data_IF_841227157762
#
_entry.id   IF_841227157762
#
_cell.length_a   1.000
_cell.length_b   1.000
_cell.length_c   1.000
_cell.angle_alpha   90.00
_cell.angle_beta   90.00
_cell.angle_gamma   90.00
#
_symmetry.space_group_name_H-M   'P 1'
#
loop_
_entity.id
_entity.type
_entity.pdbx_description
1 polymer ?
#
# COMPACT_ATOMS: atom_id res chain seq x y z
N UNK A 1 -0.04 -18.93 -8.08
CA UNK A 1 -0.50 -17.73 -8.46
C UNK A 1 -0.48 -16.76 -8.36
N UNK A 2 -1.10 -15.71 -9.08
CA UNK A 2 -1.12 -13.98 -8.73
C UNK A 2 -1.69 -13.91 -7.63
N UNK A 3 -1.30 -13.36 -6.71
CA UNK A 3 -2.61 -12.39 -5.51
C UNK A 3 -1.91 -11.47 -5.17
N UNK A 4 -2.71 -10.76 -5.30
CA UNK A 4 -2.82 -9.50 -4.36
C UNK A 4 -3.60 -9.32 -3.11
N UNK A 5 -3.17 -8.60 -2.31
CA UNK A 5 -3.08 -8.95 -0.58
C UNK A 5 -3.33 -7.23 -0.46
N UNK A 6 -4.64 -7.43 0.14
CA UNK A 6 -5.13 -6.01 0.54
C UNK A 6 -4.63 -6.62 2.32
N UNK A 7 -5.42 -4.77 3.10
CA UNK A 7 -5.52 -5.30 4.55
C UNK A 7 -6.38 -5.53 5.05
N UNK A 8 -7.55 -5.80 4.89
CA UNK A 8 -8.89 -5.85 4.96
C UNK A 8 -8.62 -7.12 6.00
N UNK A 9 -9.46 -6.98 7.43
CA UNK A 9 -10.27 -7.58 8.54
C UNK A 9 -10.84 -9.14 7.58
N UNK A 10 -11.25 -9.19 6.39
CA UNK A 10 -11.43 -10.42 5.91
C UNK A 10 -10.26 -11.43 5.46
N UNK A 11 -8.80 -11.24 6.10
CA UNK A 11 -8.32 -11.89 5.45
C UNK A 11 -7.41 -12.38 7.11
N UNK A 12 -7.83 -11.91 7.85
CA UNK A 12 -7.16 -11.95 9.67
C UNK A 12 -6.83 -13.44 9.66
N UNK A 13 -8.01 -14.56 9.31
CA UNK A 13 -8.03 -15.75 9.47
C UNK A 13 -7.03 -16.55 8.40
N UNK A 14 -7.01 -16.18 7.81
CA UNK A 14 -5.93 -16.87 6.61
C UNK A 14 -4.56 -16.74 6.63
N UNK A 15 -4.05 -18.16 7.11
CA UNK A 15 -2.68 -18.53 7.20
C UNK A 15 -2.20 -18.07 6.15
N UNK A 16 -0.45 -16.88 5.77
CA UNK A 16 -0.68 -16.46 4.69
C UNK A 16 0.56 -16.98 4.53
N UNK A 17 1.24 -17.93 5.05
CA UNK A 17 2.30 -19.30 5.20
C UNK A 17 1.88 -20.32 3.43
N UNK A 18 0.60 -20.44 3.19
CA UNK A 18 0.31 -20.87 2.47
C UNK A 18 0.28 -20.30 0.82
N UNK A 19 0.92 -19.17 1.11
CA UNK A 19 1.07 -18.62 -0.41
C UNK A 19 2.38 -18.18 -0.53
N UNK A 20 3.03 -18.88 -0.04
CA UNK A 20 4.76 -18.98 -0.58
C UNK A 20 5.54 -19.22 -1.49
N UNK A 21 4.47 -20.19 -2.12
CA UNK A 21 4.86 -20.87 -3.45
C UNK A 21 3.99 -19.87 -4.65
N UNK A 22 3.73 -18.88 -4.71
CA UNK A 22 3.13 -18.11 -5.18
C UNK A 22 3.68 -16.46 -5.50
N UNK A 23 3.43 -15.95 -6.43
CA UNK A 23 3.77 -14.12 -6.84
C UNK A 23 2.77 -13.45 -5.63
N UNK A 24 3.27 -12.86 -4.93
CA UNK A 24 2.70 -12.15 -3.84
C UNK A 24 2.75 -10.83 -3.64
N UNK A 25 1.70 -9.88 -4.01
CA UNK A 25 1.81 -8.28 -4.21
C UNK A 25 1.47 -7.85 -2.79
N UNK A 26 1.83 -7.13 -1.74
CA UNK A 26 1.30 -7.08 -0.77
C UNK A 26 1.50 -5.32 -0.55
N UNK A 27 0.87 -4.62 0.85
CA UNK A 27 1.04 -3.64 0.89
C UNK A 27 1.32 -2.97 2.13
N UNK A 28 1.96 -1.72 2.52
CA UNK A 28 1.87 -1.52 3.54
C UNK A 28 2.38 -2.23 4.81
N UNK A 29 1.76 -2.01 5.96
CA UNK A 29 2.20 -2.78 7.31
C UNK A 29 2.44 -3.95 7.18
N UNK A 30 2.24 -4.94 5.97
CA UNK A 30 2.43 -6.30 5.92
C UNK A 30 3.30 -7.10 6.39
N UNK A 31 4.74 -5.99 5.80
CA UNK A 31 5.91 -6.21 6.06
C UNK A 31 6.49 -6.96 7.75
N UNK A 32 5.25 -6.16 8.80
CA UNK A 32 5.55 -6.57 9.81
C UNK A 32 5.38 -7.95 10.79
N UNK A 33 4.52 -8.84 9.93
CA UNK A 33 4.08 -9.92 10.41
C UNK A 33 3.77 -11.20 9.13
N UNK A 34 4.35 -10.47 7.68
CA UNK A 34 4.53 -11.09 6.68
C UNK A 34 5.01 -10.57 5.34
N UNK A 35 6.05 -11.42 4.64
CA UNK A 35 6.96 -10.87 3.55
C UNK A 35 6.02 -11.20 2.18
N UNK A 36 5.51 -10.74 1.27
CA UNK A 36 4.72 -10.37 0.10
C UNK A 36 6.24 -11.10 -0.81
N UNK A 37 6.12 -11.30 -2.13
CA UNK A 37 7.03 -11.35 -3.13
C UNK A 37 7.26 -10.00 -3.32
N UNK A 38 6.61 -8.53 -3.23
CA UNK A 38 6.66 -7.28 -3.58
C UNK A 38 5.90 -6.71 -2.78
N UNK A 39 6.23 -6.06 -2.37
CA UNK A 39 5.71 -5.51 -1.20
C UNK A 39 5.54 -3.13 -1.87
N UNK A 40 4.44 -2.98 -1.62
CA UNK A 40 4.56 -1.54 -2.26
C UNK A 40 3.71 -0.52 -1.15
N UNK A 41 4.00 0.27 -1.22
CA UNK A 41 4.38 1.61 0.02
C UNK A 41 4.09 3.17 -0.97
N UNK A 42 3.69 3.58 -0.21
CA UNK A 42 2.91 4.86 -0.52
C UNK A 42 2.87 6.48 0.57
N UNK A 43 3.09 5.76 1.53
CA UNK A 43 2.87 6.63 2.81
C UNK A 43 3.81 6.82 3.52
N UNK A 44 4.48 8.18 3.73
CA UNK A 44 5.77 8.76 4.03
C UNK A 44 6.10 7.95 5.22
N UNK A 45 5.55 8.57 6.57
CA UNK A 45 5.84 8.04 7.96
C UNK A 45 6.07 6.34 7.32
N UNK A 46 5.53 5.37 6.91
CA UNK A 46 5.39 3.55 6.69
C UNK A 46 7.06 3.56 5.96
N UNK A 47 6.46 4.30 4.75
CA UNK A 47 8.43 4.55 4.08
C UNK A 47 9.44 4.55 4.89
N UNK A 48 9.53 5.28 5.54
CA UNK A 48 10.12 5.43 6.45
C UNK A 48 10.67 4.54 7.30
N UNK A 49 9.10 3.77 7.93
CA UNK A 49 9.85 2.83 8.82
C UNK A 49 10.15 1.43 8.17
N UNK A 50 9.65 1.08 6.92
CA UNK A 50 10.33 -0.09 6.16
C UNK A 50 11.60 -0.09 5.69
N UNK A 51 12.09 1.38 5.21
CA UNK A 51 13.51 1.66 4.99
C UNK A 51 14.54 1.34 6.55
N UNK A 52 14.04 2.07 7.31
CA UNK A 52 14.94 2.27 8.53
C UNK A 52 14.32 0.29 9.73
N UNK A 53 13.54 -0.25 9.02
CA UNK A 53 13.88 -1.69 9.76
C UNK A 53 14.85 -2.84 8.67
N UNK A 54 15.50 -2.11 7.65
CA UNK A 54 16.44 -2.64 6.65
C UNK A 54 16.03 -3.92 6.24
N UNK A 55 14.51 -4.19 5.83
CA UNK A 55 13.45 -4.61 5.14
C UNK A 55 13.91 -4.85 3.43
N UNK A 56 14.17 -3.64 3.07
CA UNK A 56 14.61 -3.51 1.65
C UNK A 56 15.87 -4.55 1.29
N UNK A 57 16.67 -4.66 2.03
CA UNK A 57 18.18 -5.07 1.93
C UNK A 57 17.43 -6.74 1.25
N UNK A 58 16.75 -7.36 2.04
CA UNK A 58 16.22 -8.86 1.28
C UNK A 58 15.11 -8.84 0.59
N UNK A 59 13.90 -8.13 0.83
CA UNK A 59 12.87 -8.05 0.10
C UNK A 59 12.55 -7.27 -1.01
N UNK A 60 11.84 -7.31 -1.94
CA UNK A 60 11.64 -6.09 -3.13
C UNK A 60 10.84 -5.09 -2.81
N UNK A 61 10.83 -4.03 -3.00
CA UNK A 61 9.75 -2.95 -2.52
C UNK A 61 9.39 -1.81 -3.93
N UNK A 62 8.32 -1.84 -3.84
CA UNK A 62 7.73 -0.59 -5.15
C UNK A 62 7.37 0.70 -4.06
N UNK A 63 7.74 1.65 -4.36
CA UNK A 63 7.57 2.84 -3.34
C UNK A 63 7.10 4.09 -4.59
N UNK A 64 6.08 4.72 -3.78
CA UNK A 64 5.40 6.06 -4.75
C UNK A 64 5.45 7.46 -3.63
N UNK A 65 5.76 8.33 -3.95
CA UNK A 65 6.18 9.81 -3.75
C UNK A 65 7.47 8.85 -2.37
N UNK A 66 8.75 8.90 -3.60
CA UNK A 66 9.55 8.54 -3.23
C UNK A 66 10.45 8.90 -3.75
N UNK A 67 10.50 10.30 -4.11
CA UNK A 67 12.08 10.86 -4.85
C UNK A 67 13.32 10.86 -4.62
N UNK A 68 14.24 10.04 -4.90
CA UNK A 68 15.38 9.69 -4.61
C UNK A 68 16.35 11.06 -4.68
N UNK A 69 16.82 11.38 -3.78
CA UNK A 69 17.83 13.05 -3.99
C UNK A 69 19.22 12.58 -3.68
N UNK A 70 20.21 13.11 -4.54
CA UNK A 70 21.87 12.81 -4.44
C UNK A 70 21.93 13.44 -3.14
N UNK A 71 22.80 13.00 -2.27
CA UNK A 71 23.50 13.08 -1.12
C UNK A 71 23.83 14.82 -1.08
N UNK A 72 24.47 15.50 -1.79
CA UNK A 72 24.83 16.57 -1.72
C UNK A 72 23.82 17.84 -2.09
N UNK A 73 22.21 17.85 -1.97
CA UNK A 73 20.91 17.88 -1.50
C UNK A 73 20.65 18.44 -0.29
N UNK A 74 21.72 16.94 0.60
CA UNK A 74 21.24 16.95 2.08
C UNK A 74 21.32 18.68 2.81
N UNK A 75 22.05 18.95 2.78
CA UNK A 75 22.60 20.21 3.44
C UNK A 75 21.70 21.24 3.00
N UNK A 76 21.14 21.61 2.36
CA UNK A 76 20.43 22.37 1.22
C UNK A 76 18.53 22.17 2.13
N UNK A 77 18.43 21.12 2.03
CA UNK A 77 16.79 20.61 2.49
C UNK A 77 17.12 20.51 4.14
N UNK A 78 18.33 20.47 4.67
CA UNK A 78 18.24 20.38 6.31
C UNK A 78 18.29 21.97 6.47
N UNK A 79 19.04 22.76 6.20
CA UNK A 79 18.91 24.37 6.30
C UNK A 79 17.04 24.76 6.02
N UNK A 80 16.37 24.65 5.13
CA UNK A 80 15.67 24.71 5.03
C UNK A 80 14.11 24.19 6.03
N UNK A 81 14.27 23.50 7.13
CA UNK A 81 13.66 23.08 7.96
C UNK A 81 13.26 24.51 8.64
N UNK A 82 12.19 24.46 9.47
CA UNK A 82 11.64 25.76 9.98
C UNK A 82 12.18 25.09 11.93
N UNK A 83 12.83 25.98 11.88
CA UNK A 83 12.84 25.93 13.46
C UNK A 83 11.73 25.34 14.47
N UNK A 84 12.55 24.64 15.42
CA UNK A 84 11.47 24.10 16.28
C UNK A 84 10.54 23.12 16.09
N UNK A 85 10.29 22.51 14.23
CA UNK A 85 9.67 21.67 14.01
C UNK A 85 10.28 20.24 14.55
N UNK A 86 9.60 19.30 14.53
CA UNK A 86 10.40 17.85 14.68
C UNK A 86 10.83 17.41 13.29
N UNK A 87 11.79 16.65 13.35
CA UNK A 87 12.62 15.83 12.24
C UNK A 87 13.27 14.46 12.71
N UNK A 88 12.51 13.57 11.74
CA UNK A 88 12.93 11.76 11.77
C UNK A 88 13.72 11.66 11.09
N UNK A 89 14.36 11.05 11.49
CA UNK A 89 15.96 11.01 10.23
C UNK A 89 16.64 9.27 10.93
N UNK A 90 16.41 8.11 9.32
CA UNK A 90 17.86 7.15 9.66
C UNK A 90 19.11 7.64 9.55
N UNK A 91 19.77 6.17 9.77
CA UNK A 91 21.07 6.52 9.55
C UNK A 91 21.51 7.05 8.18
N UNK A 92 22.33 8.27 7.99
CA UNK A 92 22.87 8.35 6.99
C UNK A 92 23.68 7.25 6.10
N UNK A 93 23.53 6.88 5.08
CA UNK A 93 24.14 6.14 4.19
C UNK A 93 25.47 6.63 3.04
N UNK A 94 25.02 8.11 2.90
CA UNK A 94 25.82 8.80 1.93
C UNK A 94 25.91 8.39 0.51
N UNK A 95 24.55 7.36 0.53
CA UNK A 95 24.08 6.77 -1.29
C UNK A 95 22.97 7.94 -1.58
N UNK A 96 21.96 8.14 -1.28
CA UNK A 96 20.62 8.78 -2.16
C UNK A 96 19.86 9.04 -0.71
N UNK A 97 18.93 9.79 -0.50
CA UNK A 97 17.67 10.15 0.57
C UNK A 97 16.23 10.58 -0.29
N UNK A 98 15.01 9.96 0.32
CA UNK A 98 14.04 10.96 0.28
C UNK A 98 13.85 11.79 1.65
N UNK A 99 13.06 12.89 0.83
CA UNK A 99 12.81 13.83 2.02
C UNK A 99 11.20 14.65 1.53
N UNK A 100 10.49 14.25 3.09
CA UNK A 100 8.90 14.81 2.71
C UNK A 100 8.81 15.75 3.61
N UNK A 101 8.02 16.84 3.51
CA UNK A 101 7.15 17.41 4.15
C UNK A 101 6.58 17.49 5.33
N UNK A 102 5.98 18.20 6.30
CA UNK A 102 4.61 18.13 7.54
C UNK A 102 3.94 16.86 6.67
N UNK A 103 3.29 16.13 7.39
CA UNK A 103 2.23 15.07 7.09
C UNK A 103 1.70 15.36 8.26
N UNK A 104 0.31 15.55 8.42
CA UNK A 104 -0.92 15.14 9.91
C UNK A 104 -1.09 14.64 8.91
N UNK A 105 -1.64 13.36 9.61
CA UNK A 105 -2.50 12.22 10.05
C UNK A 105 -4.07 12.72 9.70
N UNK A 106 -5.11 12.56 8.74
CA UNK A 106 -6.01 12.59 8.84
C UNK A 106 -7.20 10.97 9.10
N UNK A 107 -8.24 11.37 9.61
CA UNK A 107 -9.11 10.40 9.70
C UNK A 107 -10.59 10.86 9.17
N UNK A 108 -11.48 10.16 8.56
CA UNK A 108 -12.86 10.68 8.21
C UNK A 108 -13.49 10.58 9.67
N UNK A 109 -14.04 12.11 10.27
CA UNK A 109 -14.69 12.39 11.27
C UNK A 109 -16.20 12.32 10.88
N UNK A 110 -16.76 12.23 9.81
CA UNK A 110 -18.16 12.31 8.91
C UNK A 110 -18.04 11.81 7.41
N UNK A 111 -19.23 11.57 6.34
CA UNK A 111 -18.86 11.23 5.21
C UNK A 111 -18.22 12.43 4.35
N UNK A 112 -18.69 13.75 5.15
CA UNK A 112 -17.78 14.74 4.25
C UNK A 112 -16.59 15.87 4.61
N UNK A 113 -16.58 15.45 6.48
CA UNK A 113 -15.08 15.78 7.30
C UNK A 113 -14.08 14.71 7.55
N UNK A 114 -13.06 15.08 7.34
CA UNK A 114 -11.35 14.58 8.03
C UNK A 114 -11.40 15.51 9.16
N UNK A 115 -10.63 14.92 10.36
CA UNK A 115 -10.48 15.36 11.61
C UNK A 115 -8.49 14.98 11.10
N UNK A 116 -7.81 15.95 11.35
CA UNK A 116 -6.81 15.78 11.77
C UNK A 116 -6.10 15.04 12.78
N UNK A 117 -5.55 13.77 13.48
CA UNK A 117 -5.22 13.31 14.32
C UNK A 117 -4.00 14.17 14.90
N UNK A 118 -3.92 14.44 16.37
CA UNK A 118 -3.29 15.04 16.58
C UNK A 118 -1.42 14.96 16.76
N UNK A 119 -1.16 14.80 15.95
CA UNK A 119 -0.09 14.45 15.36
C UNK A 119 0.79 16.03 15.25
N UNK A 120 2.61 16.06 15.87
CA UNK A 120 3.34 17.33 15.58
C UNK A 120 3.61 16.66 14.23
N UNK A 121 3.28 18.09 13.32
CA UNK A 121 4.28 18.44 11.97
C UNK A 121 5.79 18.14 11.98
N UNK A 122 5.84 17.01 11.29
CA UNK A 122 7.62 16.40 10.80
C UNK A 122 7.69 16.19 9.51
N UNK A 123 9.51 16.54 9.92
CA UNK A 123 10.19 16.33 8.23
C UNK A 123 10.77 14.58 8.74
N UNK A 124 10.90 14.28 7.17
CA UNK A 124 11.67 13.06 7.33
C UNK A 124 12.87 13.53 6.68
N UNK A 125 13.44 12.54 7.05
CA UNK A 125 15.01 11.95 5.82
C UNK A 125 15.07 10.75 5.97
N UNK A 126 14.32 9.85 4.62
CA UNK A 126 15.15 8.46 4.79
C UNK A 126 15.82 8.38 4.04
N UNK A 127 17.55 8.06 4.27
CA UNK A 127 18.30 7.37 3.35
C UNK A 127 18.25 6.19 3.15
N UNK A 128 18.31 5.87 1.92
CA UNK A 128 18.44 4.12 1.17
C UNK A 128 20.02 4.18 1.15
N UNK A 129 20.37 2.98 0.94
CA UNK A 129 21.84 2.68 0.40
C UNK A 129 21.75 2.17 -0.55
N UNK A 130 23.15 1.18 -1.27
CA UNK A 130 22.75 0.57 -2.45
C UNK A 130 22.23 -0.70 -2.74
N UNK A 131 22.37 -1.35 -1.74
CA UNK A 131 21.71 -2.56 -1.55
C UNK A 131 20.26 -3.13 -1.17
N UNK A 132 19.60 -1.80 -1.37
CA UNK A 132 17.96 -1.55 -1.11
C UNK A 132 17.59 -2.07 -2.32
N UNK A 133 16.75 -3.22 -2.18
CA UNK A 133 15.81 -3.57 -3.64
C UNK A 133 14.57 -2.70 -3.42
N UNK A 134 15.22 -1.37 -3.84
CA UNK A 134 13.64 -0.10 -3.91
C UNK A 134 13.21 0.16 -5.73
N UNK A 135 12.35 -0.14 -5.82
CA UNK A 135 12.17 0.41 -7.29
C UNK A 135 11.37 1.70 -7.07
N UNK A 136 11.17 3.03 -7.28
CA UNK A 136 10.38 4.43 -7.15
C UNK A 136 9.31 4.23 -8.26
N UNK A 137 8.34 4.28 -8.32
CA UNK A 137 7.53 4.40 -9.34
C UNK A 137 7.01 5.72 -9.47
N UNK A 138 7.29 6.90 -8.93
CA UNK A 138 7.01 8.36 -9.38
C UNK A 138 7.78 8.65 -10.85
N UNK A 139 8.64 8.04 -11.25
CA UNK A 139 9.09 7.69 -12.64
C UNK A 139 8.34 7.40 -13.63
N UNK A 140 7.35 6.00 -13.53
CA UNK A 140 6.41 5.60 -14.16
C UNK A 140 5.40 6.52 -14.77
N UNK A 141 5.46 7.56 -15.25
CA UNK A 141 4.31 8.28 -15.70
C UNK A 141 3.08 7.94 -16.43
N UNK A 142 2.98 6.42 -16.68
CA UNK A 142 1.96 6.04 -17.36
C UNK A 142 0.99 5.00 -16.49
N UNK A 143 1.63 4.77 -14.92
CA UNK A 143 0.67 4.58 -14.32
C UNK A 143 -0.09 5.69 -13.33
N UNK A 144 -1.50 4.97 -13.28
CA UNK A 144 -1.80 6.64 -12.82
C UNK A 144 -2.09 6.27 -10.98
N UNK A 145 -2.46 7.83 -10.65
CA UNK A 145 -2.06 7.96 -9.25
C UNK A 145 -3.14 7.11 -8.47
N UNK A 146 -2.40 6.14 -8.42
CA UNK A 146 -3.18 5.16 -7.23
C UNK A 146 -2.82 4.53 -5.62
N UNK A 147 -3.56 4.92 -5.09
CA UNK A 147 -3.28 3.61 -3.68
C UNK A 147 -2.36 2.44 -3.55
N UNK A 148 -2.02 2.02 -2.65
CA UNK A 148 -0.81 1.22 -2.61
C UNK A 148 -1.89 -0.20 -2.92
N UNK A 149 -2.74 -0.02 -2.87
CA UNK A 149 -3.43 -1.72 -2.79
C UNK A 149 -4.15 -1.46 -4.66
N UNK A 150 -4.51 -0.78 -5.20
CA UNK A 150 -4.56 -0.58 -6.64
C UNK A 150 -3.90 -0.76 -7.44
N UNK A 151 -2.62 0.10 -6.66
CA UNK A 151 -0.83 0.22 -7.34
C UNK A 151 -0.47 -1.17 -7.51
N UNK A 152 -0.72 -2.15 -6.62
CA UNK A 152 0.10 -3.40 -5.93
C UNK A 152 -0.86 -4.37 -7.21
N UNK A 153 -1.75 -4.12 -7.39
CA UNK A 153 -2.91 -4.49 -8.62
C UNK A 153 -2.09 -4.40 -10.15
N UNK A 154 -1.78 -3.16 -10.38
CA UNK A 154 -1.42 -2.54 -11.51
C UNK A 154 -0.16 -3.30 -11.42
N UNK A 155 0.97 -3.09 -10.69
CA UNK A 155 2.36 -4.01 -10.59
C UNK A 155 2.14 -5.06 -10.90
N UNK A 156 1.36 -5.91 -10.28
CA UNK A 156 1.14 -7.40 -10.81
C UNK A 156 1.11 -7.78 -12.03
N UNK A 157 0.13 -6.71 -12.32
CA UNK A 157 -0.70 -6.83 -14.07
C UNK A 157 0.50 -6.70 -14.98
N UNK A 158 1.03 -5.28 -15.18
CA UNK A 158 2.40 -5.00 -15.37
C UNK A 158 3.60 -5.81 -15.76
N UNK A 159 3.89 -6.44 -14.51
CA UNK A 159 4.85 -7.01 -14.66
C UNK A 159 5.25 -8.50 -14.69
N UNK A 160 3.97 -8.98 -14.30
CA UNK A 160 3.71 -10.84 -14.63
C UNK A 160 3.19 -11.23 -15.32
N UNK A 161 1.99 -10.47 -15.88
CA UNK A 161 1.23 -10.75 -17.08
C UNK A 161 0.20 -11.99 -17.42
N UNK A 162 -0.30 -11.78 -16.36
CA UNK A 162 -0.66 -13.03 -15.61
C UNK A 162 -2.17 -13.29 -16.90
N UNK A 163 -2.91 -14.52 -16.88
CA UNK A 163 -4.16 -15.13 -17.47
C UNK A 163 -4.89 -14.30 -16.07
N UNK A 164 -5.26 -14.74 -14.96
CA UNK A 164 -5.37 -14.41 -13.57
C UNK A 164 -4.79 -13.46 -12.10
N UNK A 165 -5.73 -12.93 -11.79
CA UNK A 165 -5.11 -12.54 -10.48
C UNK A 165 -5.99 -12.72 -9.54
N UNK A 166 -5.73 -12.98 -8.08
CA UNK A 166 -6.48 -13.24 -7.17
C UNK A 166 -6.71 -11.89 -5.66
N UNK A 167 -7.43 -11.29 -5.56
CA UNK A 167 -7.51 -10.18 -4.74
C UNK A 167 -8.59 -10.29 -3.51
N UNK A 168 -7.18 -10.68 -2.56
CA UNK A 168 -7.59 -11.03 -1.42
C UNK A 168 -7.57 -9.98 -0.18
N UNK A 169 -8.55 -9.60 0.63
CA UNK A 169 -8.46 -8.81 1.72
C UNK A 169 -8.60 -7.36 1.03
N UNK A 170 -9.72 -7.27 0.07
CA UNK A 170 -10.14 -6.11 -0.36
C UNK A 170 -11.05 -6.07 0.41
N UNK A 171 -11.76 -5.30 1.29
CA UNK A 171 -13.06 -5.21 1.87
C UNK A 171 -13.63 -3.58 1.73
N UNK A 172 -13.79 -3.50 0.11
CA UNK A 172 -14.91 -2.51 0.16
C UNK A 172 -16.33 -2.52 0.70
N UNK A 173 -16.96 -1.41 1.28
CA UNK A 173 -17.85 -1.94 2.06
C UNK A 173 -18.66 -2.71 2.94
N UNK A 174 -17.38 -3.55 3.38
CA UNK A 174 -17.43 -3.97 4.37
C UNK A 174 -16.34 -3.72 5.93
N UNK A 175 -18.13 -3.09 6.38
CA UNK A 175 -16.69 -2.33 7.62
C UNK A 175 -17.30 -2.21 8.48
N UNK A 176 -18.84 -2.42 9.05
CA UNK A 176 -19.68 -2.05 9.98
C UNK A 176 -19.89 -0.94 11.07
N UNK A 177 -19.33 0.17 9.67
CA UNK A 177 -19.68 1.95 9.92
C UNK A 177 -18.01 1.86 11.21
N UNK A 178 -17.13 1.13 10.75
CA UNK A 178 -15.67 1.81 11.70
C UNK A 178 -14.63 1.61 10.43
N UNK A 179 -13.55 1.69 10.77
CA UNK A 179 -12.02 1.46 10.26
C UNK A 179 -12.21 -0.32 9.91
N UNK A 180 -11.90 -0.74 8.72
CA UNK A 180 -11.47 -2.08 8.37
C UNK A 180 -10.08 -2.22 8.36
N UNK A 181 -9.25 -2.37 8.88
CA UNK A 181 -7.92 -2.78 8.77
C UNK A 181 -7.44 -3.63 9.38
N UNK A 182 -6.66 -4.50 9.19
CA UNK A 182 -5.83 -5.69 10.43
C UNK A 182 -5.14 -4.67 11.09
N UNK A 183 -4.09 -3.31 10.61
CA UNK A 183 -3.27 -3.06 11.47
C UNK A 183 -3.79 -1.41 12.07
N UNK A 184 -5.05 -1.70 12.29
CA UNK A 184 -5.29 -0.51 12.67
C UNK A 184 -4.95 0.02 14.16
N UNK A 185 -4.96 0.62 15.15
CA UNK A 185 -4.28 1.09 16.30
C UNK A 185 -3.02 0.74 16.11
N UNK A 186 -1.92 0.35 14.87
CA UNK A 186 -0.60 0.36 15.23
C UNK A 186 0.13 1.99 14.37
N UNK A 187 0.94 2.12 14.59
CA UNK A 187 1.68 3.47 13.92
C UNK A 187 1.77 3.37 12.81
N UNK A 188 1.60 4.22 12.18
CA UNK A 188 1.04 5.12 10.90
C UNK A 188 -0.65 4.61 10.47
N UNK A 189 -1.34 3.70 11.12
CA UNK A 189 -2.74 3.40 10.68
C UNK A 189 -3.96 4.42 12.18
N UNK A 190 -4.95 4.66 11.61
CA UNK A 190 -6.02 4.74 11.88
C UNK A 190 -6.77 3.88 13.13
N UNK A 191 -7.08 4.55 14.21
CA UNK A 191 -7.63 3.89 15.65
C UNK A 191 -8.60 3.06 15.06
N UNK A 192 -8.84 1.93 15.80
CA UNK A 192 -10.44 1.44 15.52
C UNK A 192 -11.48 2.41 15.58
N UNK A 193 -11.71 3.07 16.68
CA UNK A 193 -12.62 3.90 16.50
C UNK A 193 -12.99 5.00 15.65
N UNK A 194 -12.08 5.21 14.64
CA UNK A 194 -12.38 6.13 13.14
C UNK A 194 -13.46 5.74 12.39
N UNK A 195 -13.82 6.65 11.71
CA UNK A 195 -14.61 6.10 10.57
C UNK A 195 -14.10 5.31 9.42
N UNK A 196 -15.07 4.68 8.68
CA UNK A 196 -14.35 3.86 7.66
C UNK A 196 -14.11 4.98 6.18
N UNK A 197 -13.16 4.33 5.51
CA UNK A 197 -12.52 5.23 4.44
C UNK A 197 -13.59 4.67 3.59
N UNK A 198 -14.13 5.94 2.47
CA UNK A 198 -14.70 5.78 1.70
C UNK A 198 -14.44 4.66 0.47
N UNK A 199 -15.11 3.95 0.03
CA UNK A 199 -14.16 2.89 -0.69
C UNK A 199 -14.29 3.11 -2.47
N UNK A 200 -15.23 3.85 -2.42
CA UNK A 200 -15.57 4.11 -3.58
C UNK A 200 -14.95 4.67 -4.60
N UNK A 201 -14.23 5.70 -4.31
CA UNK A 201 -12.36 5.98 -5.16
C UNK A 201 -11.34 4.55 -5.68
N UNK A 202 -11.89 3.61 -4.57
CA UNK A 202 -11.10 2.66 -4.94
C UNK A 202 -11.50 1.42 -5.91
N UNK A 203 -13.04 1.11 -5.51
CA UNK A 203 -13.73 0.51 -6.43
C UNK A 203 -13.72 1.18 -8.20
N UNK A 204 -13.81 2.86 -8.07
CA UNK A 204 -13.75 2.82 -9.60
C UNK A 204 -12.08 2.70 -10.04
N UNK A 205 -11.60 2.78 -9.16
CA UNK A 205 -9.52 2.73 -9.63
C UNK A 205 -9.72 0.95 -10.18
N UNK A 206 -10.67 0.12 -9.56
CA UNK A 206 -10.14 -0.98 -10.24
C UNK A 206 -11.11 -1.28 -10.84
N UNK A 207 -12.10 -0.93 -11.14
CA UNK A 207 -13.29 -1.10 -12.67
C UNK A 207 -12.12 -0.88 -13.66
N UNK A 208 -11.57 0.59 -13.82
CA UNK A 208 -10.95 1.24 -14.62
C UNK A 208 -9.88 0.18 -15.30
N UNK A 209 -9.27 -0.11 -14.25
CA UNK A 209 -8.11 -1.35 -14.39
C UNK A 209 -8.48 -2.26 -15.09
N UNK A 210 -9.79 -2.80 -14.47
CA UNK A 210 -10.37 -4.21 -15.68
C UNK A 210 -10.52 -3.82 -16.57
N UNK A 211 -11.39 -3.01 -16.80
CA UNK A 211 -11.90 -3.07 -17.98
C UNK A 211 -11.12 -1.99 -19.72
N UNK A 212 -9.91 -1.17 -18.90
CA UNK A 212 -9.46 0.05 -19.64
C UNK A 212 -7.92 -0.73 -20.14
N UNK A 213 -7.33 -0.71 -18.93
CA UNK A 213 -6.09 -1.06 -18.48
C UNK A 213 -5.54 -2.92 -19.06
N UNK A 214 -6.26 -3.28 -18.31
CA UNK A 214 -6.11 -5.00 -18.05
C UNK A 214 -7.37 -5.58 -18.52
N UNK A 215 -8.10 -5.46 -19.93
CA UNK A 215 -9.62 -6.42 -20.20
C UNK A 215 -9.07 -7.77 -20.40
N UNK A 216 -7.81 -8.04 -20.72
CA UNK A 216 -7.46 -9.12 -21.67
C UNK A 216 -6.89 -10.44 -19.74
N UNK A 217 -7.22 -10.48 -18.31
CA UNK A 217 -7.14 -10.24 -17.07
C UNK A 217 -7.98 -10.77 -16.98
N UNK A 218 -8.46 -11.80 -16.32
CA UNK A 218 -9.27 -12.15 -15.28
C UNK A 218 -9.11 -12.05 -13.61
N UNK A 219 -9.85 -11.31 -13.05
CA UNK A 219 -9.84 -10.86 -11.93
C UNK A 219 -10.88 -11.81 -11.08
N UNK A 220 -10.14 -12.34 -9.74
CA UNK A 220 -11.36 -12.81 -8.81
C UNK A 220 -11.08 -12.12 -7.38
N UNK A 221 -12.13 -11.48 -7.11
CA UNK A 221 -12.42 -10.71 -5.74
C UNK A 221 -12.42 -11.68 -4.96
N UNK A 222 -12.12 -12.06 -3.62
CA UNK A 222 -11.95 -13.28 -2.59
C UNK A 222 -12.60 -12.25 -0.98
N UNK A 223 -14.04 -12.73 -1.50
CA UNK A 223 -15.42 -11.64 -0.45
C UNK A 223 -16.11 -12.60 -0.65
N UNK A 224 -17.23 -12.61 0.61
CA UNK A 224 -18.18 -12.56 0.87
C UNK A 224 -19.53 -12.11 0.04
N UNK A 225 -19.16 -11.02 -0.53
CA UNK A 225 -20.48 -9.94 -0.91
C UNK A 225 -19.79 -9.49 -2.36
N UNK A 226 -20.49 -9.54 -2.87
CA UNK A 226 -19.65 -8.68 -4.70
C UNK A 226 -19.82 -7.07 -4.18
N UNK A 227 -18.73 -6.69 -4.48
CA UNK A 227 -18.39 -5.69 -4.76
C UNK A 227 -18.18 -4.54 -5.84
N UNK A 228 -18.08 -5.14 -7.05
CA UNK A 228 -18.08 -4.68 -8.56
C UNK A 228 -18.89 -4.29 -9.59
N UNK A 229 -18.99 -3.54 -10.21
CA UNK A 229 -20.21 -3.80 -11.39
C UNK A 229 -20.46 -5.90 -12.30
N UNK A 230 -21.55 -5.71 -11.66
CA UNK A 230 -21.94 -6.84 -11.95
C UNK A 230 -21.22 -7.32 -13.78
N UNK A 231 -21.45 -6.08 -14.72
CA UNK A 231 -21.44 -5.84 -15.62
C UNK A 231 -20.07 -5.87 -16.41
N UNK A 232 -19.32 -5.88 -15.67
CA UNK A 232 -17.71 -6.17 -15.82
C UNK A 232 -17.48 -7.39 -16.23
N UNK A 233 -17.07 -8.15 -17.18
CA UNK A 233 -17.18 -9.36 -17.76
C UNK A 233 -16.05 -10.31 -16.89
N UNK A 234 -14.98 -9.58 -17.08
CA UNK A 234 -13.42 -9.89 -16.05
C UNK A 234 -13.08 -10.20 -15.07
N UNK A 235 -14.41 -9.89 -14.21
CA UNK A 235 -14.53 -10.00 -12.30
C UNK A 235 -14.83 -11.13 -12.22
N UNK A 236 -14.61 -11.82 -11.40
CA UNK A 236 -15.95 -12.75 -10.28
C UNK A 236 -15.76 -12.62 -9.03
N UNK A 237 -16.49 -13.14 -8.35
CA UNK A 237 -16.36 -13.67 -7.12
C UNK A 237 -16.49 -14.49 -6.01
N UNK A 238 -15.17 -14.87 -5.03
CA UNK A 238 -15.39 -16.21 -4.59
C UNK A 238 -15.25 -15.96 -3.26
N UNK A 239 -15.95 -17.22 -2.35
CA UNK A 239 -15.73 -16.80 -0.93
C UNK A 239 -14.21 -17.66 -0.28
N UNK A 240 -13.65 -16.98 0.88
CA UNK A 240 -12.48 -17.50 1.06
C UNK A 240 -12.08 -19.21 1.26
N UNK A 241 -13.46 -19.63 1.16
CA UNK A 241 -13.73 -21.13 1.69
C UNK A 241 -13.14 -21.89 0.30
N UNK A 242 -13.82 -20.96 -1.00
CA UNK A 242 -13.18 -21.21 -2.16
C UNK A 242 -12.48 -21.20 -2.81
N UNK A 243 -11.39 -20.18 -2.21
CA UNK A 243 -10.35 -19.76 -2.53
C UNK A 243 -9.12 -20.60 -1.63
N UNK A 244 -9.43 -20.83 -0.74
CA UNK A 244 -8.45 -22.18 0.10
C UNK A 244 -8.71 -23.52 -0.97
N UNK A 245 -9.78 -23.75 -1.58
CA UNK A 245 -9.46 -25.13 -2.54
C UNK A 245 -8.45 -24.97 -3.35
N UNK A 246 -8.62 -23.61 -4.26
CA UNK A 246 -7.54 -23.66 -5.25
C UNK A 246 -6.25 -23.81 -4.47
N UNK A 247 -5.86 -23.25 -3.42
CA UNK A 247 -4.51 -23.49 -3.14
C UNK A 247 -4.09 -25.14 -2.48
#
# INVERSE_FOLDING_TARGET
MHIVIGNGESRKDLNLDILLEHTTYGCNAMYRDWNPSHLICIDNKMLHEIVESQYPKSNHCWFRNFTLLDPEMYPVFRQSIIPGRKVEENANTGYKFAHYGQEISRVFHDDTQTMDLAEEPCYWFTWVSEEDKIDVVDDKKHIPMLDSGPLATWLCCENEKPDKVYLVGFDFNINKGKVNNIYKDTDCYAPSYALPVQAKGWIQNFEVMFTEHFPEIDFIHVQEEKCFNKDISNIDTISMNEFKKLL
#
